data_IF_882808366214
#
_entry.id   IF_882808366214
#
_cell.length_a   1.000
_cell.length_b   1.000
_cell.length_c   1.000
_cell.angle_alpha   90.00
_cell.angle_beta   90.00
_cell.angle_gamma   90.00
#
_symmetry.space_group_name_H-M   'P 1'
#
loop_
_entity.id
_entity.type
_entity.pdbx_description
1 polymer ?
#
# COMPACT_ATOMS: atom_id res chain seq x y z
N UNK A 1 -3.71 7.06 -4.79
CA UNK A 1 -2.95 6.60 -4.76
C UNK A 1 -1.43 6.64 -5.08
N UNK A 2 -1.51 7.35 -5.76
CA UNK A 2 0.10 8.37 -6.05
C UNK A 2 0.02 9.06 -5.03
N UNK A 3 -0.19 9.72 -4.25
CA UNK A 3 -0.39 10.72 -2.88
C UNK A 3 -0.41 9.70 -1.93
N UNK A 4 -0.65 8.57 -1.77
CA UNK A 4 -0.95 7.89 -0.48
C UNK A 4 0.63 6.97 -0.60
N UNK A 5 1.26 6.91 -2.04
CA UNK A 5 2.61 6.72 -1.59
C UNK A 5 3.54 7.52 -1.18
N UNK A 6 3.45 8.67 -1.73
CA UNK A 6 4.14 9.90 -1.18
C UNK A 6 3.84 10.37 -0.15
N UNK A 7 3.00 10.45 0.45
CA UNK A 7 2.77 10.44 1.95
C UNK A 7 3.92 9.30 2.96
N UNK A 8 3.21 8.24 2.36
CA UNK A 8 4.46 7.08 3.02
C UNK A 8 5.35 7.27 2.71
N UNK A 9 6.03 7.42 1.91
CA UNK A 9 7.64 8.23 1.29
C UNK A 9 7.51 9.20 2.46
N UNK A 10 7.02 10.19 2.44
CA UNK A 10 7.30 10.77 3.51
C UNK A 10 7.13 10.82 5.09
N UNK A 11 6.23 9.73 5.87
CA UNK A 11 6.36 9.26 7.14
C UNK A 11 7.74 8.84 7.19
N UNK A 12 8.07 7.59 6.25
CA UNK A 12 8.97 6.89 6.97
C UNK A 12 10.34 7.57 6.35
N UNK A 13 10.50 8.27 5.73
CA UNK A 13 11.33 9.10 4.86
C UNK A 13 12.13 7.97 3.64
N UNK A 14 13.13 8.27 3.07
CA UNK A 14 13.48 8.19 1.48
C UNK A 14 14.21 6.77 1.87
N UNK A 15 15.41 6.39 2.68
CA UNK A 15 15.80 5.07 3.36
C UNK A 15 15.41 4.30 3.50
N UNK A 16 14.24 4.02 4.44
CA UNK A 16 13.21 3.08 5.17
C UNK A 16 12.28 3.08 4.20
N UNK A 17 11.78 3.78 3.04
CA UNK A 17 11.15 3.65 2.09
C UNK A 17 11.40 2.86 1.55
N UNK A 18 12.75 2.76 1.03
CA UNK A 18 13.96 2.19 -0.27
C UNK A 18 13.66 0.72 0.48
N UNK A 19 13.89 0.51 1.73
CA UNK A 19 14.82 -0.68 1.68
C UNK A 19 13.44 -1.37 2.28
N UNK A 20 12.02 -1.04 2.93
CA UNK A 20 10.96 -1.70 3.06
C UNK A 20 9.64 -1.57 1.69
N UNK A 21 9.71 -0.94 0.92
CA UNK A 21 8.48 -0.37 0.21
C UNK A 21 9.23 -0.79 -0.84
N UNK A 22 10.41 -1.47 -1.21
CA UNK A 22 11.18 -1.57 -2.59
C UNK A 22 10.36 -2.22 -3.81
N UNK A 23 8.68 -3.01 -3.31
CA UNK A 23 7.98 -4.24 -3.87
C UNK A 23 6.44 -3.60 -3.46
N UNK A 24 5.51 -3.12 -3.84
CA UNK A 24 4.14 -2.85 -3.68
C UNK A 24 3.40 -4.09 -4.28
N UNK A 25 2.91 -4.89 -4.02
CA UNK A 25 1.73 -5.98 -4.12
C UNK A 25 0.34 -5.31 -4.15
N UNK A 26 -0.34 -4.58 -5.04
CA UNK A 26 -1.57 -4.71 -4.90
C UNK A 26 -2.37 -5.20 -5.92
N UNK A 27 -3.98 -4.98 -5.13
CA UNK A 27 -4.74 -5.74 -6.13
C UNK A 27 -4.80 -4.79 -7.38
N UNK A 28 -5.60 -5.80 -8.79
CA UNK A 28 -5.72 -5.39 -9.89
C UNK A 28 -7.41 -4.34 -9.75
N UNK A 29 -7.25 -3.33 -8.76
CA UNK A 29 -8.71 -2.70 -8.59
C UNK A 29 -8.75 -1.76 -9.59
N UNK A 30 -10.03 -1.21 -9.62
CA UNK A 30 -9.49 0.12 -10.93
C UNK A 30 -9.27 1.27 -10.24
N UNK A 31 -8.91 1.19 -8.86
CA UNK A 31 -8.22 2.44 -8.46
C UNK A 31 -7.03 2.43 -8.21
N UNK A 32 -5.97 1.74 -9.02
CA UNK A 32 -4.51 1.28 -9.56
C UNK A 32 -4.21 1.84 -10.73
N UNK A 33 -4.66 2.37 -11.59
CA UNK A 33 -4.38 2.42 -12.83
C UNK A 33 -3.05 3.05 -13.42
N UNK A 34 -2.49 3.87 -12.63
CA UNK A 34 -1.44 4.80 -12.73
C UNK A 34 0.01 4.15 -11.96
N UNK A 35 -0.09 2.86 -12.13
CA UNK A 35 1.38 2.42 -11.78
C UNK A 35 2.68 3.07 -12.10
N UNK A 36 2.75 3.47 -13.11
CA UNK A 36 3.98 4.21 -13.58
C UNK A 36 4.17 5.63 -12.01
N UNK A 37 3.51 5.98 -12.65
CA UNK A 37 2.91 7.36 -11.51
C UNK A 37 3.63 7.07 -9.91
N UNK A 38 3.22 5.53 -9.43
CA UNK A 38 3.65 5.21 -8.45
C UNK A 38 4.74 4.72 -8.13
N UNK A 39 5.50 4.06 -9.40
CA UNK A 39 6.94 3.99 -9.49
C UNK A 39 7.70 4.96 -9.41
N UNK A 40 7.40 6.13 -10.07
CA UNK A 40 8.24 6.89 -10.22
C UNK A 40 8.01 8.05 -9.08
N UNK A 41 8.76 8.86 -8.94
CA UNK A 41 9.64 9.21 -7.52
C UNK A 41 9.69 11.04 -8.15
N UNK A 42 9.41 11.83 -6.74
CA UNK A 42 9.21 13.53 -8.01
C UNK A 42 10.72 13.72 -8.90
N UNK A 43 12.06 13.17 -8.56
CA UNK A 43 13.29 13.42 -9.48
C UNK A 43 13.10 12.50 -10.46
N UNK A 44 12.44 11.77 -10.81
CA UNK A 44 12.34 10.80 -12.17
C UNK A 44 13.06 9.21 -11.96
N UNK A 45 13.14 9.62 -10.50
CA UNK A 45 14.05 8.11 -10.40
C UNK A 45 13.32 7.45 -9.60
N UNK A 46 13.20 5.46 -10.25
CA UNK A 46 12.08 4.54 -9.84
C UNK A 46 12.46 4.24 -8.03
N UNK A 47 11.25 4.40 -7.69
CA UNK A 47 11.30 4.85 -6.29
C UNK A 47 10.72 2.91 -5.55
N UNK A 48 10.19 2.61 -6.31
CA UNK A 48 8.99 0.89 -6.21
C UNK A 48 9.00 0.40 -7.11
N UNK A 49 8.70 -1.21 -6.90
CA UNK A 49 8.26 -1.70 -8.11
C UNK A 49 6.49 -2.04 -7.90
N UNK A 50 6.03 -1.81 -8.47
CA UNK A 50 4.08 -2.28 -8.39
C UNK A 50 4.26 -3.67 -9.27
N UNK A 51 3.65 -4.28 -8.31
CA UNK A 51 2.76 -5.77 -8.83
C UNK A 51 1.45 -5.94 -8.62
N UNK A 52 0.71 -6.69 -9.59
CA UNK A 52 -0.71 -6.74 -9.47
C UNK A 52 -0.93 -8.29 -9.24
N UNK A 53 -1.68 -8.45 -8.01
CA UNK A 53 -2.57 -9.80 -7.77
C UNK A 53 -3.45 -10.38 -9.24
N UNK A 54 -3.22 -11.87 -9.38
CA UNK A 54 -3.75 -12.07 -10.04
C UNK A 54 -5.41 -12.35 -9.82
N UNK A 55 -6.21 -12.33 -10.72
CA UNK A 55 -7.90 -12.30 -10.36
C UNK A 55 -8.28 -13.37 -10.14
N UNK A 56 -9.00 -13.64 -8.95
CA UNK A 56 -9.51 -14.68 -8.90
C UNK A 56 -7.93 -15.48 -7.62
N UNK A 57 -7.20 -14.71 -7.09
CA UNK A 57 -6.10 -15.56 -6.59
C UNK A 57 -6.08 -15.14 -5.30
N UNK A 58 -7.02 -15.07 -4.43
CA UNK A 58 -7.17 -14.14 -2.98
C UNK A 58 -6.22 -15.21 -2.35
N UNK A 59 -5.40 -16.29 -2.01
CA UNK A 59 -4.72 -16.76 -1.47
C UNK A 59 -2.82 -16.14 -1.83
N UNK A 60 -2.90 -14.82 -3.09
CA UNK A 60 -1.77 -14.58 -2.80
C UNK A 60 -1.23 -13.28 -2.22
N UNK A 61 -2.62 -13.27 -1.21
CA UNK A 61 -2.78 -12.37 -0.10
C UNK A 61 -3.06 -13.16 1.33
N UNK A 62 -3.00 -14.37 1.28
CA UNK A 62 -3.88 -15.27 2.55
C UNK A 62 -3.17 -14.90 3.85
N UNK A 63 -1.83 -14.49 3.90
CA UNK A 63 -1.51 -14.06 5.70
C UNK A 63 -1.90 -12.48 5.29
N UNK A 64 -2.36 -11.45 4.74
CA UNK A 64 -2.49 -10.62 4.77
C UNK A 64 -4.32 -10.23 5.21
N UNK A 65 -5.14 -11.40 4.95
CA UNK A 65 -6.26 -11.53 5.47
C UNK A 65 -6.02 -11.40 6.70
N UNK A 66 -5.26 -12.53 8.03
CA UNK A 66 -5.29 -13.07 8.94
C UNK A 66 -4.68 -11.52 9.57
N UNK A 67 -4.37 -10.43 9.49
CA UNK A 67 -3.65 -9.16 10.06
C UNK A 67 -4.77 -8.41 9.31
N UNK A 68 -5.74 -8.55 8.43
CA UNK A 68 -6.72 -7.21 8.33
C UNK A 68 -7.58 -8.00 9.63
N UNK A 69 -8.09 -9.24 10.04
CA UNK A 69 -8.68 -9.62 10.99
C UNK A 69 -8.22 -8.88 12.50
N UNK A 70 -7.01 -8.98 12.75
CA UNK A 70 -6.04 -8.96 13.77
C UNK A 70 -6.35 -7.26 14.40
N UNK A 71 -6.30 -6.45 12.85
CA UNK A 71 -6.09 -4.97 12.66
C UNK A 71 -7.85 -4.67 13.14
N UNK A 72 -8.92 -5.14 13.01
CA UNK A 72 -9.93 -4.90 13.38
C UNK A 72 -10.57 -5.28 14.30
N UNK A 73 -9.52 -5.50 15.56
CA UNK A 73 -9.98 -5.77 16.96
C UNK A 73 -9.46 -4.46 17.59
N UNK A 74 -8.72 -3.65 16.88
CA UNK A 74 -8.13 -2.11 16.95
C UNK A 74 -8.64 -1.16 16.93
N UNK A 75 -8.85 -1.55 15.19
CA UNK A 75 -10.03 -0.51 14.46
C UNK A 75 -10.99 -0.90 13.89
N UNK A 76 -12.44 -1.21 14.39
CA UNK A 76 -13.30 -1.04 14.15
C UNK A 76 -13.91 -0.78 13.15
N UNK A 77 -14.92 -1.90 12.36
CA UNK A 77 -15.84 -1.11 11.08
C UNK A 77 -16.56 -0.45 11.34
N UNK A 78 -17.02 0.69 10.39
CA UNK A 78 -17.44 1.42 10.24
C UNK A 78 -17.35 2.61 11.48
N UNK A 79 -15.92 2.96 12.66
CA UNK A 79 -15.74 3.72 13.71
C UNK A 79 -14.61 5.17 12.57
N UNK A 80 -14.77 6.08 13.08
CA UNK A 80 -14.36 7.16 12.79
C UNK A 80 -12.67 6.63 13.43
N UNK A 81 -12.00 6.81 12.66
CA UNK A 81 -10.22 6.91 13.22
C UNK A 81 -10.09 7.97 14.11
N UNK A 82 -10.36 8.78 13.60
CA UNK A 82 -9.81 10.12 14.05
C UNK A 82 -10.71 10.34 15.55
N UNK A 83 -11.36 9.77 15.70
CA UNK A 83 -12.07 9.25 17.14
C UNK A 83 -11.41 8.56 18.02
N UNK A 84 -10.76 7.71 17.40
CA UNK A 84 -10.04 6.34 18.41
C UNK A 84 -8.79 7.09 18.55
N UNK A 85 -8.31 7.98 18.53
CA UNK A 85 -7.35 8.85 19.52
C UNK A 85 -5.70 9.48 18.24
#
# INVERSE_FOLDING_TARGET
>A
MKEGVDILESILGTEVFRKYVHVLLTDRGTEFPAAEAMETSSDGTRRTRVFYCDPMQSGQKGTLENKHIELRYILPKGTDLMGLG
#
